data_IF_206948375352
#
_entry.id   IF_206948375352
#
_cell.length_a   1.000
_cell.length_b   1.000
_cell.length_c   1.000
_cell.angle_alpha   90.00
_cell.angle_beta   90.00
_cell.angle_gamma   90.00
#
_symmetry.space_group_name_H-M   'P 1'
#
loop_
_entity.id
_entity.type
_entity.pdbx_description
1 polymer ?
#
# COMPACT_ATOMS: atom_id res chain seq x y z
N UNK A 1 -1.79 1.30 -30.29
CA UNK A 1 -2.58 2.54 -29.06
C UNK A 1 -3.99 1.82 -28.24
N UNK A 2 -4.96 0.50 -28.66
CA UNK A 2 -5.50 0.22 -27.75
C UNK A 2 -5.33 -0.64 -26.78
N UNK A 3 -3.91 -1.55 -26.62
CA UNK A 3 -3.17 -2.03 -25.39
C UNK A 3 -2.78 -1.12 -24.58
N UNK A 4 -2.87 -0.08 -24.28
CA UNK A 4 -2.36 1.03 -23.13
C UNK A 4 -3.41 1.30 -22.67
N UNK A 5 -4.72 1.18 -22.82
CA UNK A 5 -5.85 1.11 -22.16
C UNK A 5 -6.78 -0.12 -21.75
N UNK A 6 -6.30 -0.75 -22.41
CA UNK A 6 -6.67 -2.59 -21.97
C UNK A 6 -6.42 -3.19 -20.88
N UNK A 7 -5.88 -2.53 -19.79
CA UNK A 7 -5.40 -2.98 -18.47
C UNK A 7 -6.70 -2.14 -17.79
N UNK A 8 -7.26 -1.07 -17.87
CA UNK A 8 -8.11 -0.25 -17.19
C UNK A 8 -9.30 -1.52 -17.13
N UNK A 9 -9.49 -1.96 -18.15
CA UNK A 9 -10.97 -2.64 -18.14
C UNK A 9 -10.97 -4.06 -17.09
N UNK A 10 -9.42 -4.05 -16.14
CA UNK A 10 -9.51 -5.58 -15.49
C UNK A 10 -8.91 -4.70 -14.01
N UNK A 11 -9.16 -3.25 -13.74
CA UNK A 11 -9.18 -2.88 -13.00
C UNK A 11 -10.59 -1.92 -12.12
N UNK A 12 -11.43 -2.46 -11.82
CA UNK A 12 -12.60 -1.82 -11.00
C UNK A 12 -12.64 -1.13 -9.63
N UNK A 13 -13.57 -0.43 -8.97
CA UNK A 13 -13.70 -0.32 -7.99
C UNK A 13 -14.55 -1.53 -7.16
N UNK A 14 -13.50 -1.47 -5.91
CA UNK A 14 -14.61 -2.27 -5.03
C UNK A 14 -14.47 -1.84 -3.45
N UNK A 15 -15.60 -1.95 -2.38
CA UNK A 15 -15.52 -1.90 -1.33
C UNK A 15 -14.98 -2.84 -0.61
N UNK A 16 -14.16 -2.14 0.67
CA UNK A 16 -13.96 -2.81 1.77
C UNK A 16 -14.32 -2.95 3.06
N UNK A 17 -15.42 -3.15 4.06
CA UNK A 17 -16.67 -2.47 5.13
C UNK A 17 -16.64 -0.87 4.96
N UNK A 18 -16.29 0.23 5.17
CA UNK A 18 -16.40 1.42 5.10
C UNK A 18 -15.68 1.83 3.84
N UNK A 19 -14.63 1.57 3.28
CA UNK A 19 -13.56 1.84 2.18
C UNK A 19 -14.11 1.63 0.89
N UNK A 20 -14.54 2.64 -0.03
CA UNK A 20 -14.63 2.31 -1.49
C UNK A 20 -12.84 3.13 -2.22
N UNK A 21 -12.40 1.90 -2.50
CA UNK A 21 -10.94 2.00 -3.24
C UNK A 21 -11.49 2.16 -4.99
N UNK A 22 -11.57 3.00 -5.59
CA UNK A 22 -12.08 3.03 -6.63
C UNK A 22 -11.12 3.90 -8.09
N UNK A 23 -10.68 3.74 -9.03
CA UNK A 23 -9.69 4.38 -10.21
C UNK A 23 -10.85 5.74 -10.46
N UNK A 24 -9.37 6.37 -10.74
CA UNK A 24 -9.82 7.99 -10.71
C UNK A 24 -10.95 8.11 -12.05
N UNK A 25 -10.48 7.30 -12.90
CA UNK A 25 -11.36 7.35 -14.48
C UNK A 25 -12.93 6.42 -13.97
N UNK A 26 -13.19 5.82 -13.03
CA UNK A 26 -14.47 5.76 -12.35
C UNK A 26 -15.27 6.93 -11.68
N UNK A 27 -16.19 7.10 -12.35
CA UNK A 27 -17.50 8.15 -11.37
C UNK A 27 -17.58 7.40 -10.42
N UNK A 28 -18.07 8.45 -9.00
CA UNK A 28 -18.83 7.81 -8.07
C UNK A 28 -19.99 7.78 -7.69
N UNK A 29 -20.50 6.78 -7.80
CA UNK A 29 -22.18 6.44 -7.49
C UNK A 29 -22.18 7.26 -6.39
N UNK A 30 -24.01 7.74 -6.72
CA UNK A 30 -25.07 7.90 -5.85
C UNK A 30 -24.73 7.60 -4.35
N UNK A 31 -24.89 5.84 -4.38
CA UNK A 31 -24.79 5.09 -3.08
C UNK A 31 -23.83 4.77 -2.57
N UNK A 32 -22.68 5.16 -2.90
CA UNK A 32 -21.15 5.30 -2.38
C UNK A 32 -20.56 6.53 -1.99
N UNK A 33 -21.23 8.03 -1.54
CA UNK A 33 -20.95 8.97 -1.63
C UNK A 33 -20.80 9.13 -0.02
N UNK A 34 -21.15 8.33 0.84
CA UNK A 34 -20.93 8.18 2.05
C UNK A 34 -19.97 7.61 2.72
N UNK A 35 -19.16 7.03 1.91
CA UNK A 35 -17.85 6.15 1.76
C UNK A 35 -16.57 6.56 1.95
N UNK A 36 -15.72 6.02 2.60
CA UNK A 36 -14.36 6.88 2.60
C UNK A 36 -13.72 6.30 1.52
N UNK A 37 -13.78 7.65 0.50
CA UNK A 37 -13.15 7.54 -0.97
C UNK A 37 -11.37 7.34 -0.18
N UNK A 38 -11.20 6.33 -1.16
CA UNK A 38 -9.79 6.17 -1.64
C UNK A 38 -9.79 5.89 -3.01
N UNK A 39 -9.08 6.55 -4.06
CA UNK A 39 -8.36 6.70 -5.60
C UNK A 39 -7.45 6.09 -5.46
N UNK A 40 -7.20 5.21 -6.33
CA UNK A 40 -5.49 4.70 -6.82
C UNK A 40 -5.89 4.38 -8.03
N UNK A 41 -4.94 5.29 -8.80
CA UNK A 41 -4.78 4.50 -10.28
C UNK A 41 -3.79 3.50 -10.54
N UNK A 42 -3.96 2.41 -10.67
CA UNK A 42 -2.77 1.49 -10.75
C UNK A 42 -1.89 1.26 -11.67
N UNK A 43 -0.71 1.27 -11.70
CA UNK A 43 0.12 1.16 -12.67
C UNK A 43 0.36 -0.06 -13.46
N UNK A 44 0.75 -0.28 -14.72
CA UNK A 44 1.40 -1.45 -15.55
C UNK A 44 1.93 -2.76 -14.88
N UNK A 45 2.23 -2.72 -14.03
CA UNK A 45 3.25 -3.61 -13.06
C UNK A 45 1.89 -4.07 -12.02
N UNK A 46 0.49 -3.55 -11.39
CA UNK A 46 -0.60 -4.22 -11.27
C UNK A 46 -1.10 -5.34 -12.04
N UNK A 47 -0.48 -6.53 -11.67
CA UNK A 47 -0.77 -7.88 -12.12
C UNK A 47 -2.82 -8.24 -11.38
N UNK A 48 -3.56 -8.95 -12.19
CA UNK A 48 -4.84 -9.04 -11.90
C UNK A 48 -5.09 -9.99 -11.01
N UNK A 49 -3.78 -10.58 -10.86
CA UNK A 49 -3.78 -11.93 -9.83
C UNK A 49 -3.95 -11.42 -8.49
N UNK A 50 -3.53 -10.59 -8.11
CA UNK A 50 -3.29 -9.84 -6.71
C UNK A 50 -4.72 -9.15 -5.62
N UNK A 51 -6.24 -8.95 -6.43
CA UNK A 51 -6.92 -8.36 -5.98
C UNK A 51 -7.19 -8.73 -4.85
N UNK A 52 -7.54 -10.35 -4.33
CA UNK A 52 -7.82 -11.04 -3.09
C UNK A 52 -6.44 -10.44 -2.33
N UNK A 53 -5.46 -10.91 -2.27
CA UNK A 53 -4.52 -10.50 -1.47
C UNK A 53 -4.20 -8.63 -0.99
N UNK A 54 -4.47 -8.03 -2.26
CA UNK A 54 -4.76 -6.81 -1.95
C UNK A 54 -5.90 -6.19 -0.31
N UNK A 55 -7.28 -7.16 -1.38
CA UNK A 55 -7.78 -6.67 -0.10
C UNK A 55 -7.71 -7.25 1.00
N UNK A 56 -7.15 -8.48 1.45
CA UNK A 56 -6.92 -8.82 2.92
C UNK A 56 -5.77 -8.23 3.52
N UNK A 57 -4.95 -7.41 2.64
CA UNK A 57 -3.74 -6.72 3.78
C UNK A 57 -4.70 -5.43 3.95
N UNK A 58 -5.77 -5.08 3.03
CA UNK A 58 -6.37 -3.75 3.47
C UNK A 58 -7.16 -4.01 4.97
N UNK A 59 -7.57 -5.25 4.75
CA UNK A 59 -8.35 -5.73 5.96
C UNK A 59 -7.71 -5.88 7.47
N UNK A 60 -6.49 -6.13 7.50
CA UNK A 60 -5.49 -5.70 7.94
C UNK A 60 -5.15 -4.63 8.72
N UNK A 61 -4.65 -3.68 7.49
CA UNK A 61 -4.68 -2.30 8.13
C UNK A 61 -5.63 -2.02 8.40
N UNK A 62 -6.87 -2.57 8.24
CA UNK A 62 -7.95 -1.68 8.96
C UNK A 62 -8.14 -2.03 10.67
N UNK A 63 -7.64 -3.12 10.78
CA UNK A 63 -7.60 -4.05 11.94
C UNK A 63 -6.57 -3.57 13.05
N UNK A 64 -5.35 -3.43 12.60
CA UNK A 64 -4.43 -2.80 12.87
C UNK A 64 -4.24 -1.27 13.32
N UNK A 65 -5.05 -0.43 12.53
CA UNK A 65 -4.39 1.07 12.39
C UNK A 65 -6.07 1.39 13.42
N UNK A 66 -7.77 1.05 12.55
CA UNK A 66 -8.31 1.59 13.35
C UNK A 66 -8.95 0.89 14.47
N UNK A 67 -8.41 -0.30 14.49
CA UNK A 67 -9.31 -1.41 15.61
C UNK A 67 -10.64 -1.69 15.17
N UNK A 68 -10.82 -3.17 15.53
CA UNK A 68 -12.25 -3.91 15.66
C UNK A 68 -13.35 -3.89 17.17
N UNK A 69 -13.99 -4.33 17.46
CA UNK A 69 -14.31 -5.34 17.95
C UNK A 69 -13.42 -6.20 19.31
N UNK A 70 -12.45 -6.79 18.68
CA UNK A 70 -11.80 -7.73 18.91
C UNK A 70 -10.70 -7.19 19.24
N UNK A 71 -9.89 -6.13 18.69
CA UNK A 71 -8.51 -5.93 18.70
C UNK A 71 -8.61 -3.73 19.08
N UNK A 72 -7.53 -3.81 19.66
CA UNK A 72 -7.80 -2.29 19.96
C UNK A 72 -6.47 -2.05 20.04
N UNK A 73 -5.92 -0.93 18.98
CA UNK A 73 -4.13 -0.72 18.40
C UNK A 73 -3.45 0.03 19.98
N UNK A 74 -2.42 -0.58 19.24
CA UNK A 74 -1.34 -0.15 20.43
C UNK A 74 -0.79 1.23 20.48
N UNK A 75 -0.87 1.36 19.19
CA UNK A 75 -0.35 2.76 18.54
C UNK A 75 -1.20 3.29 17.11
N UNK A 76 -1.86 4.72 18.01
CA UNK A 76 -3.01 5.29 17.21
C UNK A 76 -2.49 5.94 15.50
N UNK A 77 -1.64 5.96 15.52
CA UNK A 77 -0.66 6.49 14.52
C UNK A 77 0.70 5.83 13.93
N UNK A 78 0.66 4.67 13.50
CA UNK A 78 1.98 4.09 13.43
C UNK A 78 2.49 4.47 12.49
N UNK A 79 4.13 4.16 12.33
CA UNK A 79 5.07 3.67 11.07
C UNK A 79 5.15 2.42 10.63
N UNK A 80 4.79 2.51 9.08
CA UNK A 80 4.43 1.44 8.35
C UNK A 80 5.61 1.65 7.27
N UNK A 81 6.03 -0.12 7.30
CA UNK A 81 6.59 -0.41 6.14
C UNK A 81 6.12 -1.12 4.94
N UNK A 82 6.07 -0.28 3.82
CA UNK A 82 5.38 -1.02 2.57
C UNK A 82 6.27 -2.01 2.11
N UNK A 83 6.65 -3.25 1.77
CA UNK A 83 7.59 -4.10 0.97
C UNK A 83 7.13 -4.65 -0.16
N UNK A 84 7.55 -4.19 -1.48
CA UNK A 84 6.81 -4.33 -3.06
C UNK A 84 5.53 -3.38 -3.16
N UNK A 85 5.63 -2.09 -2.85
CA UNK A 85 5.09 -1.25 -2.42
C UNK A 85 3.73 -1.09 -4.10
N UNK A 86 4.36 -1.05 -5.28
CA UNK A 86 3.55 -0.73 -6.18
C UNK A 86 3.22 0.14 -6.40
N UNK A 87 1.51 0.30 -6.69
CA UNK A 87 1.40 1.60 -7.37
C UNK A 87 1.22 2.81 -5.96
N UNK A 88 1.16 2.10 -4.80
CA UNK A 88 1.34 2.53 -3.46
C UNK A 88 -0.03 2.05 -2.82
N UNK A 89 -0.87 1.39 -3.03
CA UNK A 89 -2.42 1.11 -2.59
C UNK A 89 -2.13 1.10 -1.11
N UNK A 90 -1.06 0.03 -0.45
CA UNK A 90 -1.33 -0.14 0.47
C UNK A 90 -0.68 0.83 1.56
N UNK A 91 -0.32 1.86 1.02
CA UNK A 91 0.79 2.78 1.54
C UNK A 91 -0.45 4.18 1.60
N UNK A 92 -1.15 4.48 0.78
CA UNK A 92 -1.70 5.14 0.80
C UNK A 92 -3.46 4.47 1.66
N UNK A 93 -3.74 3.83 1.61
CA UNK A 93 -4.68 3.02 2.84
C UNK A 93 -4.08 3.56 4.12
N UNK A 94 -3.08 3.25 4.27
CA UNK A 94 -2.32 3.38 5.59
C UNK A 94 -2.07 4.94 6.11
N UNK A 95 -1.54 5.79 5.13
CA UNK A 95 -1.61 7.23 5.64
C UNK A 95 -3.16 7.34 5.91
N UNK A 96 -4.22 7.40 4.77
CA UNK A 96 -5.73 7.64 4.87
C UNK A 96 -6.21 7.21 6.64
N UNK A 97 -6.12 6.33 6.66
CA UNK A 97 -6.57 5.45 8.20
C UNK A 97 -5.45 6.18 9.23
N UNK A 98 -4.46 6.94 9.32
CA UNK A 98 -4.00 7.33 9.99
C UNK A 98 -2.57 7.13 10.44
N UNK A 99 -1.89 6.18 10.09
CA UNK A 99 -0.03 6.03 9.97
C UNK A 99 0.16 7.36 9.87
N UNK A 100 0.88 7.94 10.51
CA UNK A 100 1.89 9.07 10.80
C UNK A 100 2.86 9.10 9.90
N UNK A 101 3.29 7.97 9.13
CA UNK A 101 4.45 8.08 7.77
C UNK A 101 4.71 6.56 7.66
N UNK A 102 4.57 6.69 6.26
CA UNK A 102 4.93 5.03 5.52
C UNK A 102 6.43 5.18 4.96
N UNK A 103 7.34 3.92 4.71
CA UNK A 103 8.09 4.12 4.01
C UNK A 103 8.15 2.74 2.98
N UNK A 104 8.01 2.97 1.75
CA UNK A 104 8.33 2.03 0.72
C UNK A 104 8.88 1.77 0.31
N UNK A 105 9.50 0.06 -0.31
CA UNK A 105 10.26 -0.54 -1.21
C UNK A 105 9.97 -1.29 -2.66
N UNK A 106 10.48 -0.77 -3.40
CA UNK A 106 10.04 -1.92 -5.04
C UNK A 106 11.41 -1.98 -5.45
N UNK A 107 11.30 -2.47 -6.56
CA UNK A 107 12.42 -3.28 -7.04
C UNK A 107 11.70 -2.51 -8.56
N UNK A 108 11.18 -2.01 -8.89
CA UNK A 108 10.60 -0.95 -9.77
C UNK A 108 10.86 0.36 -9.39
N UNK A 109 11.42 1.15 -10.53
CA UNK A 109 11.67 2.41 -10.23
C UNK A 109 10.28 3.54 -10.47
N UNK A 110 9.82 2.61 -11.35
CA UNK A 110 8.48 3.39 -12.17
C UNK A 110 7.17 3.40 -11.23
N UNK A 111 7.64 2.48 -10.26
CA UNK A 111 6.40 2.48 -9.11
C UNK A 111 6.53 3.51 -8.40
N UNK A 112 7.82 4.49 -7.87
CA UNK A 112 7.85 5.38 -7.03
C UNK A 112 7.42 6.39 -7.35
N UNK A 113 7.23 6.94 -9.33
CA UNK A 113 6.18 7.72 -9.76
C UNK A 113 4.70 7.50 -9.64
N UNK A 114 4.68 5.96 -9.91
CA UNK A 114 3.02 6.06 -9.55
C UNK A 114 2.54 6.00 -8.35
N UNK A 115 3.12 5.76 -7.55
CA UNK A 115 3.26 6.16 -5.86
C UNK A 115 2.73 7.00 -5.28
N UNK A 116 3.81 8.33 -5.99
CA UNK A 116 3.44 9.95 -5.71
C UNK A 116 2.50 10.14 -6.08
N UNK A 117 2.18 9.96 -7.59
CA UNK A 117 0.75 10.35 -8.54
C UNK A 117 -0.22 10.20 -7.47
N UNK A 118 -0.26 8.91 -6.75
CA UNK A 118 -1.51 8.27 -6.27
C UNK A 118 -1.74 9.34 -4.49
N UNK A 119 -0.54 9.56 -4.29
CA UNK A 119 -0.51 10.35 -2.83
C UNK A 119 -1.15 11.49 -3.68
N UNK A 120 -0.82 12.52 -4.27
CA UNK A 120 -1.56 13.64 -4.86
C UNK A 120 -3.10 13.61 -4.87
N UNK A 121 -2.98 12.43 -5.82
CA UNK A 121 -4.96 12.47 -5.76
C UNK A 121 -5.23 12.22 -4.74
N UNK A 122 -5.00 11.93 -4.05
CA UNK A 122 -5.68 11.42 -2.41
C UNK A 122 -5.36 12.86 -1.39
N UNK A 123 -4.82 13.76 -2.23
CA UNK A 123 -4.77 15.16 -1.13
C UNK A 123 -3.55 14.91 -0.14
N UNK A 124 -3.14 13.70 -0.11
CA UNK A 124 -1.59 13.38 0.84
C UNK A 124 -0.47 14.38 0.68
N UNK A 125 0.27 14.44 1.77
CA UNK A 125 1.30 15.13 1.84
C UNK A 125 2.46 14.13 1.51
N UNK A 126 3.02 14.68 0.65
CA UNK A 126 4.05 13.57 -0.32
C UNK A 126 5.60 13.66 1.46
N UNK A 127 5.07 14.97 1.93
CA UNK A 127 6.07 14.32 3.20
C UNK A 127 6.04 13.50 4.14
N UNK A 128 5.06 12.25 3.82
CA UNK A 128 4.62 11.31 4.85
C UNK A 128 4.96 9.97 4.45
N UNK A 129 5.66 10.39 3.13
CA UNK A 129 5.77 9.17 2.53
C UNK A 129 7.53 9.04 1.94
N UNK A 130 7.81 7.98 2.08
CA UNK A 130 9.52 7.95 1.31
C UNK A 130 9.90 6.71 1.18
N UNK A 131 10.12 6.49 -0.12
CA UNK A 131 10.23 5.08 -1.19
C UNK A 131 11.46 5.18 -1.55
N UNK A 132 11.88 3.67 -1.57
CA UNK A 132 13.58 3.19 -2.28
C UNK A 132 12.92 2.11 -3.18
N UNK A 133 13.82 2.29 -4.40
CA UNK A 133 13.91 1.37 -5.51
C UNK A 133 15.37 0.83 -4.84
N UNK A 134 15.28 -0.67 -4.69
CA UNK A 134 15.89 -1.60 -4.10
C UNK A 134 15.26 -2.74 -3.96
N UNK A 135 16.15 -3.62 -3.47
CA UNK A 135 15.73 -5.51 -3.02
C UNK A 135 16.33 -5.25 -0.97
N UNK A 136 15.74 -5.15 -0.33
CA UNK A 136 15.14 -5.21 0.57
C UNK A 136 16.08 -6.19 1.40
N UNK A 137 16.31 -7.73 0.74
CA UNK A 137 16.82 -8.84 0.91
C UNK A 137 18.07 -8.87 1.19
N UNK A 138 18.66 -8.51 -0.18
CA UNK A 138 20.30 -8.52 0.02
C UNK A 138 21.34 -7.17 -0.57
N UNK A 139 20.54 -6.19 -0.44
CA UNK A 139 20.91 -4.81 -0.31
C UNK A 139 21.00 -4.27 1.19
N UNK A 140 22.25 -4.54 1.47
CA UNK A 140 22.82 -3.91 2.78
C UNK A 140 22.29 -2.29 3.30
N UNK A 141 22.46 -1.97 2.06
CA UNK A 141 22.58 0.11 2.36
C UNK A 141 21.41 -0.19 2.62
N UNK A 142 20.52 -0.42 1.63
CA UNK A 142 19.01 -0.13 1.88
C UNK A 142 18.47 -0.78 3.45
N UNK A 143 18.95 -2.17 3.88
CA UNK A 143 18.09 -2.48 4.94
C UNK A 143 18.54 -1.53 5.95
N UNK A 144 19.93 -0.88 6.08
CA UNK A 144 20.32 0.44 7.11
C UNK A 144 19.40 1.40 6.99
N UNK A 145 18.87 2.30 5.53
CA UNK A 145 18.80 2.94 5.20
C UNK A 145 17.01 3.18 5.56
N UNK A 146 16.56 2.03 5.37
CA UNK A 146 14.88 1.49 5.73
C UNK A 146 15.03 1.16 7.49
N UNK A 147 15.96 1.34 8.24
CA UNK A 147 16.11 0.82 9.27
C UNK A 147 15.47 -0.50 9.86
N UNK A 148 16.24 -0.40 11.18
CA UNK A 148 15.65 -1.89 12.35
C UNK A 148 14.78 -1.36 13.39
N UNK A 149 13.91 -2.12 14.10
CA UNK A 149 12.98 -1.60 14.92
C UNK A 149 12.04 -0.32 15.25
N UNK A 150 11.67 -0.01 13.41
CA UNK A 150 11.27 1.36 13.38
C UNK A 150 9.70 1.19 13.42
N UNK A 151 9.25 -0.17 12.76
CA UNK A 151 7.60 0.20 12.19
C UNK A 151 6.76 -0.77 13.31
N UNK A 152 5.60 0.16 13.51
CA UNK A 152 4.48 -0.39 14.25
C UNK A 152 4.00 -1.61 13.63
N UNK A 153 4.18 -1.48 11.91
CA UNK A 153 3.62 -2.56 11.27
C UNK A 153 4.40 -2.34 9.61
N UNK A 154 4.65 -3.89 9.49
CA UNK A 154 5.21 -4.20 8.09
C UNK A 154 4.05 -4.91 7.43
N UNK A 155 3.28 -4.38 6.14
CA UNK A 155 2.95 -4.68 5.03
C UNK A 155 3.63 -5.57 4.29
N UNK A 156 3.31 -6.54 3.53
CA UNK A 156 3.97 -6.92 1.97
C UNK A 156 2.84 -8.00 0.97
N UNK A 157 2.96 -7.00 0.06
CA UNK A 157 2.05 -7.62 -1.00
C UNK A 157 2.99 -8.19 -1.91
N UNK A 158 3.46 -9.31 -2.13
CA UNK A 158 4.47 -9.59 -3.13
C UNK A 158 4.09 -11.55 -3.09
N UNK A 159 4.47 -11.84 -4.30
CA UNK A 159 4.68 -13.59 -4.37
C UNK A 159 5.53 -14.27 -3.57
N UNK A 160 4.85 -15.31 -2.98
CA UNK A 160 5.33 -16.22 -2.33
C UNK A 160 7.05 -16.48 -2.45
N UNK A 161 7.35 -16.59 -3.81
CA UNK A 161 8.87 -17.16 -3.83
C UNK A 161 9.65 -15.69 -3.89
N UNK A 162 9.12 -14.44 -3.22
CA UNK A 162 9.76 -13.47 -3.21
C UNK A 162 9.77 -12.93 -1.95
N UNK A 163 8.40 -13.64 -0.73
CA UNK A 163 8.00 -12.94 0.32
C UNK A 163 8.97 -14.43 1.19
N UNK A 164 9.26 -15.67 0.84
CA UNK A 164 9.89 -16.94 1.65
C UNK A 164 11.63 -15.78 1.90
N UNK A 165 11.83 -15.85 0.50
CA UNK A 165 13.28 -15.13 1.17
C UNK A 165 13.68 -14.00 1.95
N UNK A 166 12.39 -13.19 2.30
CA UNK A 166 12.45 -11.65 2.98
C UNK A 166 12.01 -12.15 4.28
N UNK A 167 11.63 -12.97 4.27
CA UNK A 167 11.32 -13.85 6.20
C UNK A 167 12.16 -13.41 7.08
N UNK A 168 14.04 -13.71 6.81
CA UNK A 168 14.30 -13.44 7.78
C UNK A 168 14.94 -11.68 8.35
N UNK A 169 14.29 -11.07 6.82
CA UNK A 169 14.71 -9.38 6.79
C UNK A 169 13.65 -8.81 7.83
N UNK A 170 12.30 -9.10 7.55
CA UNK A 170 10.80 -8.30 7.74
C UNK A 170 11.06 -7.80 9.12
N UNK A 171 11.23 -9.69 10.34
CA UNK A 171 10.78 -9.02 11.58
C UNK A 171 12.00 -8.24 12.18
N UNK A 172 12.81 -8.25 11.54
CA UNK A 172 14.17 -6.97 11.98
C UNK A 172 13.68 -5.28 12.05
N UNK A 173 12.66 -5.37 11.07
CA UNK A 173 12.02 -4.17 10.83
C UNK A 173 10.90 -3.57 11.84
N UNK A 174 10.16 -4.85 12.45
CA UNK A 174 9.39 -4.48 13.49
C UNK A 174 10.02 -3.79 14.82
N UNK A 175 9.33 -2.76 15.46
CA UNK A 175 9.45 -3.06 17.00
C UNK A 175 8.89 -3.87 18.19
#
# INVERSE_FOLDING_TARGET
LDWINNWKKYFSSFTIEDILIKPTWEELKEEDKDKFLIEIDPGISFGTGKHETTQLCIRQLLKYIRGNETYTPKEKHPKVLDVGCGSGILSIVALKLGAREVVGTDLDADCMVSTKENMEVNHLDLNLGTFYVGNLIDDEKLQETVGTEEYEIVVANILADVIIPMAPVIPARLK
#
